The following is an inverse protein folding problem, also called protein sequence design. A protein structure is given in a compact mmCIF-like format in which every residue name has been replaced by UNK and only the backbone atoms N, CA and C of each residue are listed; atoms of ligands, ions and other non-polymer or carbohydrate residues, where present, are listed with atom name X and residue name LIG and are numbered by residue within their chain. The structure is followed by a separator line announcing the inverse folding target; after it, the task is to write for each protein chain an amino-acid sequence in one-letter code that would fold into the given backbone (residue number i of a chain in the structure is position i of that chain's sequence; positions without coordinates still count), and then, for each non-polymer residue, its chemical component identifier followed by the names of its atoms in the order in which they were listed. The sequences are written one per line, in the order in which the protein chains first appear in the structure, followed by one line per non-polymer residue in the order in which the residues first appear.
data_IF_572048982081
#
_entry.id   IF_572048982081
#
_cell.length_a   1.000
_cell.length_b   1.000
_cell.length_c   1.000
_cell.angle_alpha   90.00
_cell.angle_beta   90.00
_cell.angle_gamma   90.00
#
_symmetry.space_group_name_H-M   'P 1'
#
loop_
_entity.id
_entity.type
_entity.pdbx_description
1 polymer ?
#
# COMPACT_ATOMS: atom_id res chain seq x y z
N UNK A 1 -43.31 -32.01 -43.59
CA UNK A 1 -43.49 -30.92 -44.53
C UNK A 1 -43.24 -29.74 -43.22
N UNK A 2 -42.01 -29.08 -43.74
CA UNK A 2 -41.03 -28.00 -42.35
C UNK A 2 -42.14 -26.80 -42.60
N UNK A 3 -42.56 -26.27 -41.33
CA UNK A 3 -43.47 -25.15 -41.00
C UNK A 3 -42.31 -23.99 -41.33
N UNK A 4 -42.79 -23.21 -42.36
CA UNK A 4 -41.55 -22.32 -42.64
C UNK A 4 -41.91 -20.46 -41.93
N UNK A 5 -42.88 -20.79 -41.63
CA UNK A 5 -43.39 -20.03 -40.62
C UNK A 5 -42.79 -18.74 -39.55
N UNK A 6 -41.84 -20.30 -38.73
CA UNK A 6 -41.20 -20.26 -37.87
C UNK A 6 -39.95 -20.39 -37.54
N UNK A 7 -39.12 -20.70 -38.84
CA UNK A 7 -38.29 -21.23 -38.98
C UNK A 7 -37.01 -19.71 -39.52
N UNK A 8 -35.58 -19.56 -38.74
CA UNK A 8 -34.75 -18.37 -38.95
C UNK A 8 -34.59 -19.17 -40.46
N UNK A 9 -34.40 -17.54 -41.18
CA UNK A 9 -34.21 -17.69 -42.79
C UNK A 9 -35.12 -16.60 -43.81
N UNK A 10 -35.42 -15.90 -42.66
CA UNK A 10 -36.25 -14.02 -43.63
C UNK A 10 -35.15 -12.92 -43.70
N UNK A 11 -35.26 -12.19 -44.56
CA UNK A 11 -34.14 -11.09 -44.71
C UNK A 11 -35.37 -9.68 -44.50
N UNK A 12 -34.45 -8.62 -43.65
CA UNK A 12 -35.61 -7.43 -43.48
C UNK A 12 -34.69 -6.42 -44.46
N UNK A 13 -35.85 -5.90 -45.59
CA UNK A 13 -35.71 -5.30 -46.54
C UNK A 13 -35.42 -3.93 -45.97
N UNK A 14 -35.07 -2.45 -46.38
CA UNK A 14 -34.36 -1.47 -46.34
C UNK A 14 -35.58 -0.66 -45.30
N UNK A 15 -36.95 -1.13 -45.78
CA UNK A 15 -38.42 -0.21 -45.36
C UNK A 15 -38.82 -0.96 -44.06
N UNK A 16 -37.91 -2.05 -43.75
CA UNK A 16 -38.00 -2.81 -42.14
C UNK A 16 -38.96 -4.00 -42.01
N UNK A 17 -39.63 -4.71 -43.57
CA UNK A 17 -39.90 -5.32 -43.94
C UNK A 17 -39.81 -6.88 -43.93
N UNK A 18 -40.21 -7.74 -43.53
CA UNK A 18 -39.79 -9.05 -43.98
C UNK A 18 -39.63 -9.42 -45.39
N UNK A 19 -39.09 -10.32 -45.39
CA UNK A 19 -38.95 -10.83 -47.37
C UNK A 19 -38.68 -12.22 -46.90
N UNK A 20 -39.33 -12.99 -48.06
CA UNK A 20 -39.04 -14.26 -48.58
C UNK A 20 -37.76 -14.19 -49.09
N UNK A 21 -36.75 -15.68 -48.83
CA UNK A 21 -35.38 -15.39 -49.55
C UNK A 21 -35.14 -16.98 -50.34
N UNK A 22 -35.00 -17.21 -52.06
CA UNK A 22 -34.35 -18.28 -52.19
C UNK A 22 -34.28 -19.62 -52.01
N UNK A 23 -34.67 -21.01 -51.36
CA UNK A 23 -33.56 -21.96 -51.36
C UNK A 23 -32.54 -22.29 -51.92
N UNK A 24 -31.30 -22.44 -51.62
CA UNK A 24 -30.19 -22.93 -52.44
C UNK A 24 -29.55 -24.10 -51.71
N UNK A 25 -30.21 -25.42 -51.97
CA UNK A 25 -29.77 -26.51 -51.77
C UNK A 25 -28.22 -26.78 -51.38
N UNK A 26 -27.26 -26.68 -53.16
CA UNK A 26 -26.60 -26.33 -53.01
C UNK A 26 -25.14 -25.55 -52.35
N UNK A 27 -25.69 -24.22 -51.57
CA UNK A 27 -25.20 -23.72 -50.70
C UNK A 27 -25.28 -23.92 -49.33
N UNK A 28 -26.09 -24.84 -49.01
CA UNK A 28 -27.30 -24.70 -47.71
C UNK A 28 -27.49 -23.81 -47.13
N UNK A 29 -28.42 -22.67 -48.22
CA UNK A 29 -28.87 -21.63 -48.28
C UNK A 29 -30.33 -21.68 -47.96
N UNK A 30 -30.88 -21.79 -46.21
CA UNK A 30 -32.32 -22.09 -45.86
C UNK A 30 -33.52 -21.19 -46.72
N UNK A 31 -34.50 -21.20 -47.25
CA UNK A 31 -35.16 -20.74 -47.99
C UNK A 31 -36.51 -21.39 -48.64
N UNK A 32 -37.58 -20.71 -49.57
CA UNK A 32 -38.48 -20.76 -49.61
C UNK A 32 -38.29 -21.95 -51.33
N UNK A 33 -39.20 -22.99 -52.09
CA UNK A 33 -38.97 -23.33 -52.86
C UNK A 33 -39.51 -22.89 -53.93
N UNK A 34 -40.57 -21.43 -53.58
CA UNK A 34 -41.27 -20.48 -54.61
C UNK A 34 -40.33 -19.15 -55.22
N UNK A 35 -40.18 -18.65 -56.12
CA UNK A 35 -39.54 -17.43 -56.43
C UNK A 35 -39.86 -16.13 -55.39
N UNK A 36 -38.89 -15.92 -54.69
CA UNK A 36 -38.43 -14.83 -53.93
C UNK A 36 -39.08 -13.18 -53.86
N UNK A 37 -39.23 -13.22 -55.34
CA UNK A 37 -39.14 -11.81 -55.36
C UNK A 37 -40.99 -11.74 -55.93
N UNK A 38 -41.25 -13.03 -56.55
CA UNK A 38 -42.43 -13.18 -56.87
C UNK A 38 -43.65 -12.97 -55.83
N UNK A 39 -43.12 -13.53 -54.45
CA UNK A 39 -44.66 -13.40 -53.39
C UNK A 39 -43.92 -12.06 -53.05
N UNK A 40 -42.74 -11.77 -52.78
CA UNK A 40 -42.30 -10.43 -52.00
C UNK A 40 -43.39 -8.96 -52.95
N UNK A 41 -43.46 -9.43 -53.53
CA UNK A 41 -44.28 -8.11 -54.48
C UNK A 41 -45.62 -7.98 -54.06
N UNK A 42 -46.41 -9.22 -53.86
CA UNK A 42 -47.69 -9.34 -53.65
C UNK A 42 -48.04 -9.27 -51.93
N UNK A 43 -47.21 -9.47 -50.96
CA UNK A 43 -46.82 -9.05 -49.88
C UNK A 43 -46.67 -7.99 -49.85
N UNK A 44 -45.80 -7.21 -50.34
CA UNK A 44 -45.75 -5.57 -50.41
C UNK A 44 -47.02 -4.72 -50.55
N UNK A 45 -47.87 -5.10 -51.35
CA UNK A 45 -48.93 -4.49 -51.94
C UNK A 45 -49.73 -4.56 -50.77
N UNK A 46 -49.95 -5.79 -50.11
CA UNK A 46 -51.32 -6.11 -49.05
C UNK A 46 -50.26 -5.05 -47.98
N UNK A 47 -49.65 -5.13 -47.58
CA UNK A 47 -49.19 -3.97 -46.33
C UNK A 47 -49.22 -2.65 -46.64
N UNK A 48 -48.69 -2.40 -48.16
CA UNK A 48 -49.40 -1.02 -48.11
C UNK A 48 -50.75 -0.73 -48.14
N UNK A 49 -51.55 -1.31 -48.48
CA UNK A 49 -52.87 -1.21 -48.59
C UNK A 49 -53.38 -1.21 -47.03
N UNK A 50 -53.30 -1.80 -46.27
CA UNK A 50 -53.39 -2.04 -44.68
C UNK A 50 -52.17 -0.62 -43.84
N UNK A 51 -51.06 -0.13 -44.70
CA UNK A 51 -50.88 0.88 -44.47
C UNK A 51 -51.40 2.49 -44.44
N UNK A 52 -52.19 2.03 -45.26
CA UNK A 52 -52.72 3.48 -46.07
C UNK A 52 -54.28 4.08 -45.47
N UNK A 53 -54.52 2.44 -44.90
CA UNK A 53 -55.97 2.78 -44.20
C UNK A 53 -55.53 3.19 -42.53
N UNK A 54 -54.28 3.14 -42.16
CA UNK A 54 -54.10 3.65 -40.90
C UNK A 54 -53.57 2.62 -39.72
N UNK A 55 -53.74 1.42 -40.33
CA UNK A 55 -53.48 0.05 -39.55
C UNK A 55 -52.20 0.11 -39.59
N UNK A 56 -51.66 -0.30 -38.51
CA UNK A 56 -50.18 -1.16 -38.39
C UNK A 56 -50.24 -2.35 -38.65
N UNK A 57 -49.19 -2.77 -39.71
CA UNK A 57 -49.29 -4.05 -40.26
C UNK A 57 -48.41 -5.30 -39.40
N UNK A 58 -49.41 -6.01 -39.24
CA UNK A 58 -48.86 -7.46 -37.98
C UNK A 58 -49.21 -8.77 -38.79
N UNK A 59 -48.33 -9.65 -38.86
CA UNK A 59 -47.94 -10.78 -39.51
C UNK A 59 -48.71 -11.77 -39.08
N UNK A 60 -49.15 -11.66 -37.66
CA UNK A 60 -49.79 -12.23 -37.09
C UNK A 60 -51.37 -12.44 -36.80
N UNK A 61 -51.79 -11.35 -37.86
CA UNK A 61 -53.14 -11.59 -38.20
C UNK A 61 -53.65 -10.94 -39.57
N UNK A 62 -54.57 -12.28 -39.95
CA UNK A 62 -54.56 -12.61 -41.16
C UNK A 62 -56.37 -11.93 -41.41
N UNK A 63 -56.77 -10.64 -40.55
CA UNK A 63 -58.11 -10.00 -41.08
C UNK A 63 -57.47 -8.54 -41.37
N UNK A 64 -56.37 -7.99 -41.58
CA UNK A 64 -56.31 -6.83 -41.73
C UNK A 64 -56.24 -6.18 -43.15
N UNK A 65 -56.22 -6.98 -44.36
CA UNK A 65 -56.57 -6.62 -45.43
C UNK A 65 -58.26 -6.58 -45.65
N UNK A 66 -58.78 -7.14 -44.60
CA UNK A 66 -60.29 -7.05 -44.58
C UNK A 66 -60.55 -5.57 -43.90
N UNK A 67 -60.15 -5.54 -43.02
CA UNK A 67 -60.16 -4.10 -41.99
C UNK A 67 -60.04 -3.04 -42.50
N UNK A 68 -58.98 -2.74 -43.07
CA UNK A 68 -58.73 -1.52 -43.93
C UNK A 68 -59.76 -1.56 -45.32
N UNK A 69 -59.90 -2.13 -46.36
CA UNK A 69 -61.33 -2.18 -47.24
C UNK A 69 -62.23 -1.67 -46.41
N UNK A 70 -62.85 -2.02 -45.09
CA UNK A 70 -63.78 -1.54 -44.34
C UNK A 70 -63.91 -0.40 -44.22
N UNK A 71 -62.96 0.03 -43.42
CA UNK A 71 -62.42 1.47 -42.89
C UNK A 71 -62.70 2.59 -43.83
N UNK A 72 -61.74 1.88 -45.76
CA UNK A 72 -61.59 3.36 -46.66
C UNK A 72 -63.01 3.31 -47.15
N UNK A 73 -63.84 2.02 -46.93
CA UNK A 73 -65.01 2.63 -47.49
C UNK A 73 -66.10 3.19 -46.28
N UNK A 74 -66.16 3.03 -45.33
CA UNK A 74 -66.98 3.94 -44.09
C UNK A 74 -66.94 5.34 -44.23
N UNK A 75 -65.16 5.68 -44.70
CA UNK A 75 -65.00 7.23 -44.97
C UNK A 75 -65.62 7.62 -46.01
N UNK A 76 -65.74 7.33 -47.02
CA UNK A 76 -66.41 7.27 -47.92
C UNK A 76 -67.94 7.69 -48.00
N UNK A 77 -68.48 6.94 -47.27
CA UNK A 77 -70.10 6.81 -47.41
C UNK A 77 -70.55 8.03 -46.38
N UNK A 78 -69.88 8.29 -44.97
CA UNK A 78 -69.85 9.25 -44.18
C UNK A 78 -69.51 10.88 -44.97
N UNK A 79 -69.13 10.85 -46.41
CA UNK A 79 -68.70 12.35 -46.81
C UNK A 79 -70.09 12.24 -48.54
N UNK A 80 -70.54 11.39 -48.17
CA UNK A 80 -72.29 11.33 -49.21
C UNK A 80 -73.45 11.89 -48.63
N UNK A 81 -73.35 12.00 -47.49
CA UNK A 81 -75.05 12.42 -47.12
C UNK A 81 -75.66 13.41 -46.60
N UNK A 82 -74.63 14.47 -46.65
CA UNK A 82 -74.93 16.10 -46.53
C UNK A 82 -74.28 16.60 -47.70
N UNK A 83 -75.68 17.78 -48.45
CA UNK A 83 -75.81 17.78 -49.58
C UNK A 83 -75.09 19.16 -49.83
N UNK A 84 -74.29 19.42 -49.43
CA UNK A 84 -72.74 20.54 -48.82
C UNK A 84 -71.90 20.80 -48.10
N UNK A 85 -70.45 20.64 -48.83
CA UNK A 85 -69.53 20.93 -48.08
C UNK A 85 -69.47 21.82 -46.79
N UNK A 86 -69.33 20.62 -45.36
CA UNK A 86 -69.46 22.14 -44.04
C UNK A 86 -67.90 22.69 -44.55
N UNK A 87 -68.38 23.78 -44.17
CA UNK A 87 -67.00 24.80 -43.60
C UNK A 87 -66.42 24.48 -42.42
N UNK A 88 -65.37 23.05 -42.34
CA UNK A 88 -64.79 22.62 -41.13
C UNK A 88 -63.76 23.92 -41.28
N UNK A 89 -63.76 24.90 -40.03
CA UNK A 89 -62.86 25.70 -39.57
C UNK A 89 -62.02 24.98 -38.64
N UNK A 90 -61.19 23.92 -38.86
CA UNK A 90 -60.40 23.73 -37.62
C UNK A 90 -59.60 24.23 -36.54
N UNK A 91 -60.84 23.56 -35.56
CA UNK A 91 -59.95 24.61 -33.98
C UNK A 91 -58.72 24.14 -33.97
N UNK A 92 -57.49 25.26 -33.49
CA UNK A 92 -56.26 25.02 -33.04
C UNK A 92 -56.27 23.63 -32.07
N UNK A 93 -55.08 23.19 -31.99
CA UNK A 93 -54.93 21.88 -30.74
C UNK A 93 -55.62 22.75 -28.97
N UNK A 94 -56.11 21.99 -29.37
CA UNK A 94 -56.95 22.03 -27.66
C UNK A 94 -58.26 22.23 -27.57
N UNK A 95 -59.14 22.38 -28.69
CA UNK A 95 -60.33 22.94 -28.70
C UNK A 95 -60.98 21.19 -29.01
N UNK A 96 -61.86 20.98 -28.16
CA UNK A 96 -62.73 19.44 -27.98
C UNK A 96 -63.59 19.35 -29.42
N UNK A 97 -64.40 18.23 -29.60
CA UNK A 97 -65.06 17.77 -30.94
C UNK A 97 -66.36 18.88 -31.21
N UNK A 98 -66.75 19.79 -30.55
CA UNK A 98 -67.64 21.17 -30.68
C UNK A 98 -67.52 21.70 -31.79
N UNK A 99 -67.84 21.26 -33.09
CA UNK A 99 -68.09 22.04 -34.54
C UNK A 99 -69.33 22.84 -34.56
N UNK A 100 -69.19 24.38 -34.53
CA UNK A 100 -69.88 25.45 -34.55
C UNK A 100 -70.47 25.05 -36.46
N UNK A 101 -71.80 25.22 -36.08
CA UNK A 101 -72.39 25.28 -37.28
C UNK A 101 -73.60 26.79 -37.25
N UNK A 102 -73.15 27.48 -38.25
CA UNK A 102 -73.69 28.89 -38.54
C UNK A 102 -74.56 28.46 -40.12
N UNK A 103 -76.02 28.76 -40.21
CA UNK A 103 -76.54 28.74 -41.31
C UNK A 103 -77.85 29.53 -40.43
N UNK A 104 -78.60 29.54 -41.63
CA UNK A 104 -80.04 29.70 -41.73
C UNK A 104 -80.95 29.41 -41.02
N UNK A 105 -81.65 29.95 -39.85
CA UNK A 105 -83.01 28.94 -39.03
C UNK A 105 -84.06 29.54 -39.16
N UNK A 106 -85.19 28.87 -38.47
CA UNK A 106 -86.56 29.99 -38.93
C UNK A 106 -86.59 30.83 -38.51
N UNK A 107 -85.60 31.40 -37.62
CA UNK A 107 -85.83 32.73 -36.97
C UNK A 107 -84.57 33.61 -37.40
N UNK A 108 -83.69 33.17 -38.10
CA UNK A 108 -82.74 34.05 -38.89
C UNK A 108 -81.29 33.29 -38.72
N UNK A 109 -79.92 33.96 -38.95
CA UNK A 109 -78.69 33.40 -39.18
C UNK A 109 -78.78 33.25 -37.85
N UNK A 110 -78.26 31.58 -37.26
CA UNK A 110 -78.05 30.85 -35.71
C UNK A 110 -76.86 29.89 -36.18
N UNK A 111 -76.33 30.34 -35.04
CA UNK A 111 -75.17 29.42 -34.79
C UNK A 111 -76.11 28.00 -33.69
N UNK A 112 -75.16 26.65 -34.20
CA UNK A 112 -75.70 25.38 -33.25
C UNK A 112 -74.17 25.33 -32.75
N UNK A 113 -74.15 24.84 -31.45
CA UNK A 113 -72.43 23.75 -31.19
C UNK A 113 -72.95 22.53 -31.00
N UNK A 114 -71.75 21.68 -31.48
CA UNK A 114 -72.66 20.36 -31.46
C UNK A 114 -73.89 20.20 -31.52
N UNK A 115 -74.52 20.42 -32.42
CA UNK A 115 -76.17 20.38 -32.78
C UNK A 115 -76.94 20.46 -31.31
N UNK A 116 -76.38 21.72 -30.71
CA UNK A 116 -77.22 22.42 -29.34
C UNK A 116 -77.39 24.04 -30.14
N UNK A 117 -78.51 24.24 -30.01
CA UNK A 117 -78.96 25.78 -30.19
C UNK A 117 -78.21 26.57 -29.23
N UNK A 118 -77.25 27.77 -30.00
CA UNK A 118 -76.74 28.59 -28.91
C UNK A 118 -76.94 30.06 -29.31
N UNK A 119 -78.01 30.84 -30.23
CA UNK A 119 -78.38 31.65 -30.39
C UNK A 119 -78.54 32.23 -31.86
N UNK A 120 -79.30 32.74 -31.77
CA UNK A 120 -79.76 33.86 -33.61
C UNK A 120 -78.85 35.13 -33.39
N UNK A 121 -77.72 34.96 -34.05
CA UNK A 121 -76.80 36.79 -34.22
C UNK A 121 -77.98 37.52 -34.97
N UNK A 122 -78.74 37.19 -35.83
CA UNK A 122 -79.18 38.23 -36.56
C UNK A 122 -81.42 37.40 -36.92
N UNK A 123 -81.97 38.61 -36.22
CA UNK A 123 -83.69 38.07 -36.90
C UNK A 123 -84.07 38.75 -37.55
N UNK A 124 -84.89 37.52 -38.51
CA UNK A 124 -85.99 37.92 -39.64
C UNK A 124 -86.88 38.92 -39.60
N UNK A 125 -87.39 39.24 -38.59
CA UNK A 125 -88.56 39.75 -38.07
C UNK A 125 -88.18 41.49 -37.58
N UNK A 126 -88.35 42.33 -38.47
CA UNK A 126 -88.38 43.72 -38.05
C UNK A 126 -89.26 44.39 -36.98
N UNK A 127 -89.36 44.10 -36.14
CA UNK A 127 -89.96 44.61 -34.92
C UNK A 127 -89.22 45.16 -33.66
N UNK A 128 -88.28 46.08 -34.01
CA UNK A 128 -87.40 46.67 -33.05
C UNK A 128 -86.71 46.40 -31.92
N UNK A 129 -85.30 46.17 -32.15
CA UNK A 129 -84.43 46.08 -31.09
C UNK A 129 -83.33 46.60 -31.25
N UNK A 130 -83.09 47.52 -30.19
CA UNK A 130 -82.14 48.80 -30.74
C UNK A 130 -80.45 47.99 -29.87
N UNK A 131 -79.50 48.32 -30.83
CA UNK A 131 -77.97 47.23 -30.15
C UNK A 131 -77.73 47.52 -28.38
N UNK A 132 -77.73 47.25 -28.13
CA UNK A 132 -77.12 46.85 -26.52
C UNK A 132 -75.87 47.27 -27.10
N UNK A 133 -75.38 48.29 -27.09
CA UNK A 133 -74.19 49.12 -27.39
C UNK A 133 -73.16 49.09 -25.75
N UNK A 134 -72.04 48.02 -26.25
CA UNK A 134 -70.93 48.13 -25.07
C UNK A 134 -70.00 49.15 -25.43
N UNK A 135 -70.43 50.35 -25.22
CA UNK A 135 -69.59 51.64 -25.07
C UNK A 135 -68.43 52.29 -24.56
N UNK A 136 -67.17 51.94 -24.81
CA UNK A 136 -66.25 52.25 -24.20
C UNK A 136 -65.82 54.12 -24.48
N UNK A 137 -66.36 55.05 -23.59
CA UNK A 137 -66.02 56.50 -23.67
C UNK A 137 -64.29 57.02 -23.80
N UNK A 138 -63.85 57.66 -24.41
CA UNK A 138 -62.17 57.97 -24.13
C UNK A 138 -62.36 58.88 -22.79
N UNK A 139 -63.02 59.16 -22.21
CA UNK A 139 -62.91 59.85 -21.09
C UNK A 139 -63.22 59.09 -19.62
N UNK A 140 -64.30 58.15 -20.10
CA UNK A 140 -64.64 57.69 -18.93
C UNK A 140 -64.59 56.03 -19.39
N UNK A 141 -63.29 55.16 -19.21
CA UNK A 141 -62.85 53.52 -19.16
C UNK A 141 -64.28 52.88 -18.28
N UNK A 142 -65.50 53.41 -18.02
CA UNK A 142 -66.17 52.29 -17.03
C UNK A 142 -67.62 51.57 -18.23
N UNK A 143 -67.32 49.85 -18.43
CA UNK A 143 -68.81 49.62 -19.40
C UNK A 143 -70.00 50.03 -18.25
N UNK A 144 -70.51 50.66 -18.98
CA UNK A 144 -72.11 50.90 -18.51
C UNK A 144 -72.98 50.45 -18.88
N UNK A 145 -74.45 50.20 -18.83
CA UNK A 145 -75.77 49.96 -19.36
C UNK A 145 -76.70 51.31 -19.17
N UNK A 146 -77.51 51.42 -20.43
CA UNK A 146 -78.41 52.53 -20.07
C UNK A 146 -79.44 51.45 -20.43
N UNK A 147 -80.68 52.46 -19.50
CA UNK A 147 -82.29 51.64 -19.19
C UNK A 147 -82.67 52.57 -20.48
N UNK A 148 -84.32 52.56 -20.45
CA UNK A 148 -85.12 53.00 -21.49
C UNK A 148 -85.45 54.17 -21.17
N UNK A 149 -84.61 54.93 -19.78
CA UNK A 149 -84.90 56.73 -19.94
C UNK A 149 -83.46 57.28 -19.88
N UNK A 150 -82.61 56.84 -20.67
CA UNK A 150 -81.11 57.35 -21.09
C UNK A 150 -80.18 57.48 -19.47
N UNK A 151 -80.83 56.51 -18.37
CA UNK A 151 -79.91 56.35 -17.21
C UNK A 151 -78.82 55.80 -17.22
N UNK A 152 -77.61 56.20 -17.04
CA UNK A 152 -76.26 54.82 -16.83
C UNK A 152 -76.39 54.39 -15.95
N UNK A 153 -75.82 53.00 -15.85
CA UNK A 153 -75.59 52.03 -14.81
C UNK A 153 -74.31 51.67 -14.66
N UNK A 154 -73.40 51.97 -13.89
CA UNK A 154 -71.97 51.11 -13.75
C UNK A 154 -71.90 50.07 -13.52
N UNK A 155 -70.96 49.15 -13.91
CA UNK A 155 -71.30 47.62 -13.42
C UNK A 155 -70.17 47.73 -12.00
N UNK A 156 -69.50 48.77 -11.69
CA UNK A 156 -68.83 48.84 -10.58
C UNK A 156 -68.71 50.17 -10.29
N UNK A 157 -68.96 50.49 -9.01
CA UNK A 157 -68.70 51.61 -7.63
C UNK A 157 -67.81 52.33 -8.03
N UNK A 158 -67.67 53.52 -8.38
CA UNK A 158 -66.48 54.37 -8.18
C UNK A 158 -65.16 54.25 -7.25
N UNK A 159 -65.63 53.89 -6.51
CA UNK A 159 -65.03 53.83 -4.92
C UNK A 159 -64.19 52.34 -5.47
N UNK A 160 -65.14 51.37 -5.80
CA UNK A 160 -64.40 50.20 -6.20
C UNK A 160 -62.93 50.25 -6.92
N UNK A 161 -62.98 50.38 -7.80
CA UNK A 161 -62.17 50.61 -9.07
C UNK A 161 -61.19 51.72 -8.72
N UNK A 162 -61.68 52.93 -7.88
CA UNK A 162 -60.49 54.14 -7.46
C UNK A 162 -59.00 53.08 -6.46
N UNK A 163 -60.11 52.59 -5.64
CA UNK A 163 -59.10 51.39 -4.50
C UNK A 163 -58.16 50.01 -5.85
N UNK A 164 -58.58 49.64 -6.23
CA UNK A 164 -58.10 49.35 -7.25
C UNK A 164 -57.13 49.23 -8.00
N UNK A 165 -57.17 50.40 -8.06
CA UNK A 165 -55.94 51.07 -9.32
C UNK A 165 -55.14 51.62 -7.93
N UNK A 166 -55.14 52.40 -7.31
CA UNK A 166 -54.53 52.86 -5.89
C UNK A 166 -53.76 51.53 -5.07
N UNK A 167 -54.30 50.36 -5.47
CA UNK A 167 -53.75 49.02 -4.79
C UNK A 167 -52.91 48.81 -5.54
N UNK A 168 -52.85 48.14 -6.71
CA UNK A 168 -52.02 48.51 -8.07
C UNK A 168 -50.63 49.23 -8.44
N UNK A 169 -51.17 50.23 -7.91
CA UNK A 169 -49.83 51.60 -7.77
C UNK A 169 -49.15 51.27 -6.93
N UNK A 170 -49.31 50.92 -5.74
CA UNK A 170 -48.67 50.35 -4.56
C UNK A 170 -48.42 49.24 -4.64
N UNK A 171 -48.59 48.84 -5.32
CA UNK A 171 -48.00 46.73 -5.02
C UNK A 171 -46.66 47.08 -6.11
N UNK A 172 -46.98 48.06 -7.72
CA UNK A 172 -46.02 47.97 -8.20
C UNK A 172 -44.82 49.18 -7.80
N UNK A 173 -44.91 49.99 -7.06
CA UNK A 173 -44.08 51.00 -6.05
C UNK A 173 -43.22 49.91 -5.63
N UNK A 174 -44.15 48.98 -4.90
CA UNK A 174 -43.23 48.36 -3.54
C UNK A 174 -42.48 47.06 -4.60
N UNK A 175 -42.88 46.21 -5.58
CA UNK A 175 -41.80 45.55 -6.09
C UNK A 175 -40.56 46.44 -6.89
N UNK A 176 -40.68 47.74 -7.29
CA UNK A 176 -39.89 48.52 -7.56
C UNK A 176 -38.76 48.57 -6.65
N UNK A 177 -39.37 48.72 -5.53
CA UNK A 177 -38.35 48.89 -4.32
C UNK A 177 -38.00 48.06 -3.85
N UNK A 178 -38.52 46.89 -4.13
CA UNK A 178 -37.33 45.67 -3.63
C UNK A 178 -36.75 44.66 -4.89
N UNK A 179 -36.96 45.13 -5.83
CA UNK A 179 -35.93 45.40 -7.01
C UNK A 179 -35.05 45.97 -7.03
N UNK A 180 -34.95 47.16 -6.94
CA UNK A 180 -33.98 48.25 -5.70
C UNK A 180 -33.14 47.64 -5.02
N UNK A 181 -34.12 47.21 -4.16
CA UNK A 181 -32.97 46.84 -2.45
C UNK A 181 -32.13 45.40 -3.18
N UNK A 182 -32.71 44.31 -3.59
CA UNK A 182 -32.21 42.91 -4.51
C UNK A 182 -31.28 43.38 -5.15
N UNK A 183 -31.43 43.77 -5.65
CA UNK A 183 -29.92 45.04 -6.56
C UNK A 183 -28.85 45.23 -5.96
N UNK A 184 -29.15 46.48 -5.21
CA UNK A 184 -28.36 46.63 -4.15
C UNK A 184 -27.73 45.41 -3.16
N UNK A 185 -28.31 45.14 -2.63
CA UNK A 185 -28.19 43.40 -1.78
C UNK A 185 -26.87 43.00 -2.99
N UNK A 186 -27.20 42.33 -3.77
CA UNK A 186 -26.39 41.54 -4.70
C UNK A 186 -24.94 42.32 -5.09
N UNK A 187 -25.39 43.58 -5.53
CA UNK A 187 -23.99 44.68 -5.59
C UNK A 187 -23.10 44.73 -4.33
N UNK A 188 -23.62 44.81 -2.81
CA UNK A 188 -23.06 44.73 -2.00
C UNK A 188 -21.98 43.36 -1.31
N UNK A 189 -23.04 42.27 -1.66
CA UNK A 189 -22.64 40.81 -1.34
C UNK A 189 -21.65 40.63 -2.33
N UNK A 190 -22.08 40.84 -3.68
CA UNK A 190 -20.55 40.90 -5.05
C UNK A 190 -19.22 41.67 -4.60
N UNK A 191 -19.48 42.92 -4.12
CA UNK A 191 -18.54 43.65 -3.73
C UNK A 191 -17.88 43.34 -2.32
N UNK A 192 -18.27 42.57 -1.22
CA UNK A 192 -17.85 41.76 0.14
C UNK A 192 -17.50 40.63 -0.21
N UNK A 193 -17.70 40.23 -1.50
CA UNK A 193 -16.41 38.96 -1.49
C UNK A 193 -15.29 39.58 -2.09
N UNK A 194 -14.54 39.70 -0.93
CA UNK A 194 -13.08 40.00 -1.42
C UNK A 194 -12.71 39.23 -2.84
N UNK A 195 -12.22 40.21 -3.38
CA UNK A 195 -11.42 39.55 -4.97
C UNK A 195 -10.60 38.44 -4.56
N UNK A 196 -10.39 37.48 -3.84
CA UNK A 196 -9.82 36.41 -2.87
C UNK A 196 -10.67 35.08 -2.46
N UNK A 197 -12.36 34.73 -2.96
CA UNK A 197 -12.90 33.74 -2.71
C UNK A 197 -12.71 32.84 -3.75
N UNK A 198 -12.03 33.52 -4.68
CA UNK A 198 -11.42 32.63 -5.73
C UNK A 198 -10.11 32.76 -5.71
N UNK A 199 -9.10 32.99 -4.44
CA UNK A 199 -7.77 32.53 -3.85
C UNK A 199 -7.57 31.79 -2.77
N UNK A 200 -8.83 31.33 -2.56
CA UNK A 200 -9.48 30.32 -1.97
C UNK A 200 -8.83 29.16 -2.49
N UNK A 201 -9.43 29.03 -4.00
CA UNK A 201 -8.82 27.84 -5.03
C UNK A 201 -7.58 28.35 -4.98
N UNK A 202 -7.01 29.15 -5.64
CA UNK A 202 -5.73 29.92 -5.96
C UNK A 202 -4.31 29.36 -4.42
N UNK A 203 -5.03 29.22 -3.39
CA UNK A 203 -3.72 29.30 -1.89
C UNK A 203 -4.37 27.54 -1.63
N UNK A 204 -5.19 27.27 -1.64
CA UNK A 204 -5.20 26.00 -1.77
C UNK A 204 -5.13 24.68 -3.23
N UNK A 205 -5.17 24.95 -3.97
CA UNK A 205 -3.90 24.19 -5.14
C UNK A 205 -2.67 25.05 -4.79
N UNK A 206 -2.14 25.81 -4.37
CA UNK A 206 -0.50 25.96 -4.04
C UNK A 206 -0.16 25.28 -2.54
N UNK A 207 -0.96 25.18 -1.28
CA UNK A 207 -1.14 24.62 -0.78
C UNK A 207 -0.94 22.70 -0.71
N UNK A 208 -1.94 22.66 -1.66
CA UNK A 208 -2.04 21.01 -2.40
C UNK A 208 -1.16 20.61 -2.97
N UNK A 209 -0.49 21.72 -4.10
CA UNK A 209 0.53 21.26 -4.90
C UNK A 209 1.72 21.34 -3.99
N UNK A 210 2.26 22.06 -3.06
CA UNK A 210 2.99 22.12 -2.25
C UNK A 210 3.19 21.19 -1.35
N UNK A 211 2.08 20.60 -0.56
CA UNK A 211 1.95 19.32 0.06
C UNK A 211 2.34 18.32 -0.51
N UNK A 212 1.94 18.06 -1.76
CA UNK A 212 2.16 16.66 -3.15
C UNK A 212 3.57 16.83 -3.71
N UNK A 213 3.88 17.93 -3.31
CA UNK A 213 5.70 18.12 -3.87
C UNK A 213 6.29 17.63 -2.60
N UNK A 214 6.16 18.21 -1.14
CA UNK A 214 6.77 17.68 0.01
C UNK A 214 6.85 16.28 0.20
N UNK A 215 5.44 15.90 -0.25
CA UNK A 215 5.13 14.22 0.03
C UNK A 215 5.89 13.71 -1.01
N UNK A 216 5.95 13.84 -2.23
CA UNK A 216 6.82 13.28 -3.12
C UNK A 216 7.93 13.54 -3.12
N UNK A 217 8.83 14.62 -2.17
CA UNK A 217 10.01 14.75 -1.90
C UNK A 217 10.88 14.12 -0.59
N UNK A 218 9.16 13.73 0.32
CA UNK A 218 9.83 13.02 1.30
C UNK A 218 9.27 11.20 1.26
N UNK A 219 8.72 10.65 0.26
CA UNK A 219 8.81 9.90 -0.64
C UNK A 219 10.19 9.58 -1.41
N UNK A 220 10.15 10.40 -2.04
CA UNK A 220 11.95 10.37 -2.91
C UNK A 220 13.11 10.20 -1.62
N UNK A 221 12.44 11.07 -0.33
CA UNK A 221 13.40 10.78 0.52
C UNK A 221 13.65 9.69 1.41
N UNK A 222 12.26 9.08 2.15
CA UNK A 222 12.04 7.79 2.66
C UNK A 222 13.00 6.50 2.17
N UNK A 223 14.17 6.71 2.27
CA UNK A 223 15.01 5.51 2.09
C UNK A 223 15.04 4.87 1.06
N UNK A 224 14.89 5.77 -0.55
CA UNK A 224 15.40 5.65 -1.55
C UNK A 224 16.83 5.97 -1.54
N UNK A 225 17.45 4.56 -0.76
CA UNK A 225 18.93 5.01 -0.70
C UNK A 225 19.49 4.02 -2.28
N UNK A 226 19.43 4.84 -3.26
CA UNK A 226 19.77 5.33 -4.73
C UNK A 226 20.78 6.36 -3.83
N UNK A 227 21.83 5.96 -3.24
CA UNK A 227 22.90 7.14 -2.46
C UNK A 227 23.77 6.26 -1.07
N UNK A 228 23.09 6.41 -0.72
CA UNK A 228 23.33 5.29 0.68
C UNK A 228 23.64 3.97 0.00
N UNK A 229 25.27 3.87 -0.42
CA UNK A 229 25.96 2.74 -1.39
C UNK A 229 25.79 1.99 0.02
N UNK A 230 24.48 0.87 0.22
CA UNK A 230 24.77 -0.20 1.13
C UNK A 230 26.19 -0.90 0.41
N UNK A 231 27.71 -0.68 0.21
CA UNK A 231 28.54 -1.30 -0.34
C UNK A 231 29.19 -2.80 0.32
N UNK A 232 28.34 -3.77 0.10
CA UNK A 232 28.80 -5.25 0.38
C UNK A 232 27.15 -5.80 0.10
N UNK A 233 27.50 -6.80 -0.50
CA UNK A 233 26.40 -7.92 -1.29
C UNK A 233 25.97 -8.50 0.42
N UNK A 234 24.33 -8.10 0.19
CA UNK A 234 23.30 -8.67 0.95
C UNK A 234 23.20 -9.85 0.42
N UNK A 235 24.35 -10.61 1.27
CA UNK A 235 24.51 -12.39 1.31
C UNK A 235 23.51 -12.97 1.82
N UNK A 236 21.80 -13.27 1.30
CA UNK A 236 21.47 -14.66 1.36
C UNK A 236 22.35 -15.55 1.12
N UNK A 237 23.56 -15.67 2.07
CA UNK A 237 24.14 -17.28 1.74
C UNK A 237 23.42 -18.26 2.24
N UNK A 238 22.37 -18.24 2.62
CA UNK A 238 21.82 -19.84 2.74
C UNK A 238 21.09 -20.30 1.69
N UNK A 239 22.44 -21.18 0.60
CA UNK A 239 22.33 -22.23 -0.54
C UNK A 239 21.81 -23.40 0.93
N UNK A 240 20.20 -23.57 1.10
CA UNK A 240 19.98 -24.64 1.97
C UNK A 240 20.64 -26.50 1.63
N UNK A 241 21.34 -25.81 0.57
CA UNK A 241 21.89 -27.55 -0.28
C UNK A 241 23.67 -27.36 -0.15
N UNK A 242 24.23 -27.09 0.73
CA UNK A 242 25.12 -27.31 1.30
C UNK A 242 25.86 -28.27 1.80
N UNK A 243 26.85 -29.26 1.29
CA UNK A 243 26.92 -30.50 1.92
C UNK A 243 27.88 -30.67 3.08
N UNK A 244 27.54 -31.60 4.36
CA UNK A 244 27.93 -31.79 5.47
C UNK A 244 29.48 -32.17 4.99
N UNK A 245 30.04 -31.16 6.23
CA UNK A 245 31.39 -30.73 6.19
C UNK A 245 31.97 -29.06 5.56
N UNK A 246 31.19 -28.50 4.98
CA UNK A 246 30.77 -27.16 4.67
C UNK A 246 30.82 -26.28 5.92
N UNK A 247 31.54 -25.14 6.03
CA UNK A 247 31.58 -23.73 6.18
C UNK A 247 30.27 -22.78 5.63
N UNK A 248 29.19 -22.89 6.88
CA UNK A 248 28.44 -21.73 6.46
C UNK A 248 28.70 -20.67 7.11
N UNK A 249 28.14 -19.14 6.84
CA UNK A 249 28.46 -18.12 7.41
C UNK A 249 27.61 -17.10 7.54
N UNK A 250 26.80 -16.82 8.28
CA UNK A 250 25.79 -16.19 8.58
C UNK A 250 26.66 -14.73 8.16
N UNK A 251 25.52 -13.40 7.40
CA UNK A 251 25.13 -12.39 7.41
C UNK A 251 25.75 -11.82 8.76
N UNK A 252 26.97 -11.40 8.69
CA UNK A 252 27.75 -9.78 9.56
C UNK A 252 27.24 -9.14 10.15
N UNK A 253 27.96 -8.17 11.16
CA UNK A 253 27.84 -6.61 11.29
C UNK A 253 28.93 -6.42 11.46
N UNK A 254 29.39 -5.32 10.63
CA UNK A 254 30.87 -4.78 10.19
C UNK A 254 31.24 -3.53 10.41
N UNK A 255 31.82 -2.83 11.51
CA UNK A 255 32.16 -1.26 11.49
C UNK A 255 33.34 -1.62 11.08
N UNK A 256 33.74 -0.61 10.45
CA UNK A 256 34.73 0.03 9.73
C UNK A 256 35.38 1.76 10.15
N UNK A 257 36.21 2.11 10.55
CA UNK A 257 36.32 3.32 10.32
C UNK A 257 37.20 3.28 9.31
N UNK A 258 36.97 5.44 8.64
CA UNK A 258 38.19 6.00 7.48
C UNK A 258 39.56 5.38 7.54
N UNK A 259 40.08 5.10 8.51
CA UNK A 259 41.11 5.10 9.23
C UNK A 259 42.17 3.44 8.97
N UNK A 260 41.23 2.91 8.07
CA UNK A 260 41.79 1.42 8.08
C UNK A 260 41.71 0.23 8.70
N UNK A 261 41.03 0.70 10.08
CA UNK A 261 40.35 -0.41 11.34
C UNK A 261 38.99 -1.04 10.64
N UNK A 262 39.09 -2.14 11.38
CA UNK A 262 37.38 -2.65 11.59
C UNK A 262 37.61 -3.97 12.54
N UNK A 263 36.62 -4.23 12.85
CA UNK A 263 35.90 -5.27 13.35
C UNK A 263 34.31 -6.10 12.49
N UNK A 264 34.46 -7.03 12.21
CA UNK A 264 33.62 -8.21 11.73
C UNK A 264 32.66 -9.09 12.96
N UNK A 265 31.41 -9.09 12.97
CA UNK A 265 31.02 -9.90 13.86
C UNK A 265 30.16 -10.70 13.17
N UNK A 266 30.33 -11.79 13.12
CA UNK A 266 29.18 -13.02 12.43
C UNK A 266 29.02 -14.36 13.51
N UNK A 267 28.24 -15.56 12.74
CA UNK A 267 28.45 -17.28 13.46
C UNK A 267 28.37 -17.34 12.26
N UNK A 268 29.41 -18.62 12.61
CA UNK A 268 30.03 -19.40 11.37
C UNK A 268 29.23 -20.92 12.53
N UNK A 269 28.58 -21.77 11.25
CA UNK A 269 28.84 -23.44 11.35
C UNK A 269 29.05 -23.83 10.53
N UNK A 270 29.52 -25.47 11.05
CA UNK A 270 29.84 -26.59 9.59
C UNK A 270 28.49 -27.16 9.56
N UNK A 271 28.12 -27.26 8.38
CA UNK A 271 27.00 -27.89 7.81
C UNK A 271 27.33 -29.59 8.36
N UNK A 272 26.10 -29.96 8.93
CA UNK A 272 26.25 -31.23 9.80
C UNK A 272 26.75 -31.66 10.79
N UNK A 273 27.63 -31.11 11.19
CA UNK A 273 28.36 -30.85 12.79
C UNK A 273 27.38 -30.78 13.50
N UNK A 274 26.93 -29.54 14.17
CA UNK A 274 26.12 -29.21 15.10
C UNK A 274 26.96 -28.62 16.18
N UNK A 275 28.11 -29.09 16.34
CA UNK A 275 29.06 -28.60 17.97
C UNK A 275 30.25 -27.75 17.30
N UNK A 276 30.26 -27.34 15.80
CA UNK A 276 30.85 -25.92 15.61
C UNK A 276 30.58 -24.82 15.66
N UNK A 277 29.67 -25.01 15.80
CA UNK A 277 28.90 -23.81 15.89
C UNK A 277 28.98 -22.56 16.65
N UNK A 278 29.92 -21.34 15.98
CA UNK A 278 30.21 -20.53 17.11
C UNK A 278 29.65 -19.25 16.54
N UNK A 279 30.39 -18.06 17.71
CA UNK A 279 30.25 -16.92 17.03
C UNK A 279 32.24 -16.37 16.78
N UNK A 280 31.90 -15.77 15.59
CA UNK A 280 33.15 -14.99 15.16
C UNK A 280 33.70 -13.43 15.40
N UNK A 281 34.74 -13.04 16.31
CA UNK A 281 35.32 -11.76 15.87
C UNK A 281 35.88 -12.08 15.03
N UNK A 282 36.33 -10.90 13.90
CA UNK A 282 37.12 -10.59 13.21
C UNK A 282 37.84 -8.87 13.43
N UNK A 283 39.11 -8.86 13.58
CA UNK A 283 39.67 -8.09 13.61
C UNK A 283 40.56 -7.65 11.97
N UNK A 284 40.39 -6.58 11.49
CA UNK A 284 41.02 -6.14 10.16
C UNK A 284 41.69 -4.84 9.90
N UNK A 285 42.16 -4.68 9.15
CA UNK A 285 43.18 -3.83 8.70
C UNK A 285 43.49 -3.89 7.28
N UNK A 286 43.41 -2.34 6.76
CA UNK A 286 43.09 -2.42 5.03
C UNK A 286 42.43 -3.15 4.74
N UNK A 287 40.98 -3.40 5.07
CA UNK A 287 40.31 -4.55 4.32
C UNK A 287 40.44 -5.75 4.18
N UNK A 288 41.70 -6.03 5.44
CA UNK A 288 42.18 -7.65 5.25
C UNK A 288 41.96 -8.61 6.44
N UNK A 289 40.90 -9.27 6.94
CA UNK A 289 41.01 -9.70 7.74
C UNK A 289 42.57 -10.64 8.41
N UNK A 290 42.77 -9.70 9.80
CA UNK A 290 44.03 -10.10 10.49
C UNK A 290 43.87 -11.55 11.43
N UNK A 291 43.01 -11.39 12.55
CA UNK A 291 42.77 -12.41 13.17
C UNK A 291 41.51 -12.74 13.62
N UNK A 292 41.42 -13.54 13.80
CA UNK A 292 39.79 -14.45 14.14
C UNK A 292 40.15 -14.83 15.85
N UNK A 293 38.91 -14.27 16.46
CA UNK A 293 38.26 -14.96 17.77
C UNK A 293 37.06 -16.08 17.42
N UNK A 294 37.39 -17.14 17.94
CA UNK A 294 35.76 -17.75 18.30
C UNK A 294 34.87 -17.87 19.32
N UNK A 295 33.85 -18.07 19.36
CA UNK A 295 33.64 -18.08 20.62
C UNK A 295 32.71 -19.50 20.86
N UNK A 296 33.13 -20.65 21.10
CA UNK A 296 32.67 -21.46 20.98
C UNK A 296 31.36 -22.11 21.84
N UNK A 297 30.28 -23.14 21.02
CA UNK A 297 29.78 -23.56 21.87
C UNK A 297 29.80 -23.66 23.33
N UNK A 298 30.67 -24.85 23.85
CA UNK A 298 31.41 -24.92 25.47
C UNK A 298 31.54 -23.74 26.06
N UNK A 299 31.56 -22.27 25.36
CA UNK A 299 32.44 -21.33 26.16
C UNK A 299 33.52 -20.91 26.27
N UNK A 300 34.40 -22.15 25.14
CA UNK A 300 35.89 -21.52 25.02
C UNK A 300 35.86 -20.40 24.03
N UNK A 301 37.19 -19.46 23.83
CA UNK A 301 37.36 -18.66 23.10
C UNK A 301 38.40 -19.19 22.61
N UNK A 302 38.45 -19.16 21.34
CA UNK A 302 39.94 -19.81 20.48
C UNK A 302 40.26 -18.14 19.83
N UNK A 303 41.87 -18.04 19.49
CA UNK A 303 42.30 -17.20 18.96
C UNK A 303 43.14 -17.80 17.55
N UNK A 304 43.22 -17.32 16.45
CA UNK A 304 43.88 -18.03 15.21
C UNK A 304 44.80 -18.14 15.22
N UNK A 305 45.95 -17.70 16.22
CA UNK A 305 47.23 -18.15 16.25
C UNK A 305 48.00 -17.98 17.54
N UNK A 306 47.03 -17.98 18.46
CA UNK A 306 47.86 -18.10 20.11
C UNK A 306 47.10 -19.81 20.60
N UNK A 307 45.90 -20.13 19.96
CA UNK A 307 45.54 -20.99 20.52
C UNK A 307 43.74 -20.88 21.50
N UNK A 308 43.47 -21.78 22.38
CA UNK A 308 42.63 -21.13 23.39
C UNK A 308 43.01 -20.06 24.41
N UNK A 309 42.41 -18.96 24.56
CA UNK A 309 42.63 -18.45 25.82
C UNK A 309 42.20 -18.92 27.18
N UNK A 310 43.10 -19.16 27.55
CA UNK A 310 42.99 -19.87 28.98
C UNK A 310 42.32 -18.94 30.15
N UNK A 311 41.48 -19.54 30.72
CA UNK A 311 41.15 -18.38 31.86
C UNK A 311 41.58 -18.86 32.98
N UNK A 312 41.61 -17.54 33.79
CA UNK A 312 42.74 -17.57 35.23
C UNK A 312 42.17 -19.16 35.81
N UNK A 313 40.67 -19.73 35.87
CA UNK A 313 39.99 -21.08 36.29
C UNK A 313 40.57 -22.23 35.66
N UNK A 314 41.29 -22.11 34.60
CA UNK A 314 41.88 -23.02 33.70
C UNK A 314 43.47 -22.91 33.65
N UNK A 315 43.75 -21.52 34.47
CA UNK A 315 45.31 -21.97 34.74
C UNK A 315 45.60 -23.00 35.89
N UNK A 316 46.40 -24.00 35.69
CA UNK A 316 46.30 -24.55 36.71
C UNK A 316 46.61 -24.30 38.46
N UNK A 317 46.00 -24.39 39.43
CA UNK A 317 46.21 -23.92 40.64
C UNK A 317 47.11 -24.71 41.26
N UNK A 318 47.65 -25.74 40.72
CA UNK A 318 48.78 -26.35 41.30
C UNK A 318 50.29 -26.15 41.37
N UNK A 319 50.36 -24.44 41.18
CA UNK A 319 51.42 -24.00 41.78
C UNK A 319 51.32 -24.31 42.88
N UNK A 320 52.67 -25.02 43.19
CA UNK A 320 52.98 -25.65 44.82
C UNK A 320 53.09 -24.27 45.82
N UNK A 321 52.26 -23.92 46.51
CA UNK A 321 52.97 -22.73 47.07
C UNK A 321 53.90 -22.77 48.04
N UNK A 322 54.43 -21.17 47.99
CA UNK A 322 55.95 -21.27 48.64
C UNK A 322 56.09 -22.23 50.12
N UNK A 323 55.48 -22.06 50.80
CA UNK A 323 55.07 -22.62 52.45
C UNK A 323 55.43 -24.09 52.35
N UNK A 324 55.21 -25.00 50.83
CA UNK A 324 55.29 -26.20 50.81
C UNK A 324 56.88 -26.63 50.80
N UNK A 325 57.70 -25.64 50.19
CA UNK A 325 59.27 -25.57 50.06
C UNK A 325 60.16 -24.51 51.24
N UNK A 326 59.31 -24.23 51.91
CA UNK A 326 59.81 -23.29 52.83
C UNK A 326 60.83 -23.92 54.25
N UNK A 327 60.43 -25.20 54.19
CA UNK A 327 60.87 -26.23 55.28
C UNK A 327 62.28 -26.96 54.25
N UNK A 328 62.49 -26.67 53.26
CA UNK A 328 63.28 -27.69 52.45
C UNK A 328 64.45 -26.69 51.97
N UNK A 329 64.76 -25.33 52.40
CA UNK A 329 65.37 -24.11 52.46
C UNK A 329 66.17 -23.45 53.13
N UNK A 330 65.46 -23.70 53.92
CA UNK A 330 65.80 -22.79 55.96
C UNK A 330 66.76 -23.89 56.28
N UNK A 331 67.90 -23.73 56.08
CA UNK A 331 68.91 -24.58 57.07
C UNK A 331 69.82 -23.57 57.75
N UNK A 332 69.35 -22.17 58.29
CA UNK A 332 70.17 -21.22 59.08
C UNK A 332 71.69 -20.96 59.09
N UNK A 333 72.64 -22.12 58.23
CA UNK A 333 74.17 -22.14 58.30
C UNK A 333 74.10 -22.02 56.56
N UNK A 334 74.93 -21.17 55.83
CA UNK A 334 75.60 -20.72 54.57
C UNK A 334 76.22 -22.27 54.03
N UNK A 335 76.54 -22.92 54.75
CA UNK A 335 77.41 -24.05 53.91
C UNK A 335 76.35 -25.24 54.15
N UNK A 336 75.27 -24.61 54.36
CA UNK A 336 74.31 -26.09 54.30
C UNK A 336 73.31 -25.62 53.05
N UNK A 337 73.19 -26.52 52.00
CA UNK A 337 72.00 -26.66 51.38
C UNK A 337 71.13 -27.18 50.97
N UNK A 338 69.91 -26.96 51.71
CA UNK A 338 68.50 -27.98 51.58
C UNK A 338 67.80 -28.05 50.33
N UNK A 339 67.61 -29.48 49.40
CA UNK A 339 67.34 -29.35 48.39
C UNK A 339 65.97 -29.93 48.24
N UNK A 340 65.31 -29.93 47.22
CA UNK A 340 63.67 -31.30 47.55
C UNK A 340 64.61 -32.50 47.42
N UNK A 341 63.00 -32.91 47.85
CA UNK A 341 62.94 -34.93 48.36
C UNK A 341 63.83 -34.94 48.94
N UNK A 342 64.10 -34.07 50.53
CA UNK A 342 64.82 -34.44 51.22
C UNK A 342 66.26 -34.78 51.44
N UNK A 343 66.89 -33.95 50.25
CA UNK A 343 68.50 -33.63 49.47
C UNK A 343 68.65 -32.97 50.18
N UNK A 344 70.17 -32.61 50.84
CA UNK A 344 71.56 -32.23 51.54
C UNK A 344 72.38 -32.10 50.86
N UNK A 345 73.12 -30.94 50.66
CA UNK A 345 74.31 -30.32 50.30
C UNK A 345 74.95 -29.58 51.05
N UNK A 346 76.44 -29.40 51.43
CA UNK A 346 77.40 -29.47 52.46
C UNK A 346 78.57 -28.77 51.74
N UNK A 347 78.91 -27.55 51.97
CA UNK A 347 79.77 -26.92 51.05
C UNK A 347 80.49 -26.28 52.18
N UNK A 348 81.89 -26.47 52.42
CA UNK A 348 82.75 -26.14 53.82
C UNK A 348 84.15 -26.15 53.70
N UNK A 349 85.06 -25.47 54.35
CA UNK A 349 85.95 -25.38 54.40
C UNK A 349 86.89 -26.14 55.53
N UNK A 350 87.62 -26.82 55.97
CA UNK A 350 88.49 -27.64 56.83
C UNK A 350 89.76 -27.52 57.10
N UNK A 351 90.77 -27.80 58.13
CA UNK A 351 92.04 -27.20 58.59
C UNK A 351 92.58 -28.89 58.68
N UNK A 352 92.53 -29.89 58.38
CA UNK A 352 93.04 -31.40 58.97
C UNK A 352 94.66 -31.58 58.24
N UNK A 353 95.12 -33.04 59.07
CA UNK A 353 96.07 -33.59 58.57
C UNK A 353 95.45 -34.98 58.10
N UNK A 354 96.76 -35.63 57.53
CA UNK A 354 96.10 -36.75 57.19
C UNK A 354 95.74 -38.17 58.19
N UNK A 355 94.96 -38.39 57.69
CA UNK A 355 93.94 -39.10 59.05
C UNK A 355 92.95 -38.47 59.95
N UNK A 356 92.79 -37.62 59.93
CA UNK A 356 91.65 -36.43 60.73
C UNK A 356 90.92 -36.73 60.50
N UNK A 357 89.57 -36.61 61.60
CA UNK A 357 88.39 -36.62 61.41
C UNK A 357 87.80 -35.24 60.87
N UNK A 358 86.87 -35.02 59.65
CA UNK A 358 86.30 -33.91 59.25
C UNK A 358 84.80 -34.31 59.82
N UNK A 359 84.31 -33.40 60.48
CA UNK A 359 82.84 -33.14 60.97
C UNK A 359 81.87 -32.50 60.28
N UNK A 360 80.97 -32.97 59.66
CA UNK A 360 79.79 -32.21 58.69
C UNK A 360 79.19 -30.91 59.49
N UNK A 361 79.06 -29.42 59.40
CA UNK A 361 78.19 -28.74 59.64
C UNK A 361 76.84 -29.25 60.35
N UNK A 362 76.64 -30.00 59.23
CA UNK A 362 75.07 -30.60 59.99
C UNK A 362 75.35 -31.92 59.60
N UNK A 363 74.48 -32.91 60.54
CA UNK A 363 74.48 -34.62 60.21
C UNK A 363 73.67 -34.84 58.81
N UNK A 364 73.64 -35.97 58.10
CA UNK A 364 73.07 -36.09 57.34
C UNK A 364 72.25 -37.28 57.39
N UNK A 365 71.12 -37.44 57.07
CA UNK A 365 70.20 -39.05 57.16
C UNK A 365 71.03 -39.90 56.28
N UNK A 366 71.76 -40.10 55.46
CA UNK A 366 72.67 -40.31 54.61
C UNK A 366 73.68 -40.17 54.10
N UNK A 367 74.70 -40.25 53.37
CA UNK A 367 76.29 -39.65 52.26
C UNK A 367 75.64 -40.26 51.32
N UNK A 368 75.82 -39.45 49.98
CA UNK A 368 75.57 -40.28 48.52
C UNK A 368 76.80 -40.02 48.27
N UNK A 369 77.16 -38.97 48.57
CA UNK A 369 78.47 -38.51 48.17
C UNK A 369 79.56 -37.88 48.86
N UNK A 370 80.97 -37.69 48.57
CA UNK A 370 81.58 -36.83 49.72
C UNK A 370 83.18 -36.39 48.93
N UNK A 371 83.24 -35.32 48.76
CA UNK A 371 84.18 -35.15 47.50
C UNK A 371 85.00 -33.96 48.81
N UNK A 372 86.81 -34.12 48.73
CA UNK A 372 87.65 -33.14 49.22
C UNK A 372 88.55 -33.02 48.83
N UNK A 373 88.76 -31.69 48.55
CA UNK A 373 90.23 -30.99 47.52
C UNK A 373 90.75 -29.98 48.45
N UNK A 374 92.13 -30.12 48.25
CA UNK A 374 93.22 -28.93 48.80
C UNK A 374 92.76 -27.71 48.03
N UNK A 375 93.13 -26.82 48.66
CA UNK A 375 93.42 -25.62 48.12
C UNK A 375 94.31 -25.06 47.61
N UNK A 376 95.34 -25.90 47.91
CA UNK A 376 96.83 -25.13 47.53
C UNK A 376 97.02 -26.26 46.52
N UNK A 377 97.81 -26.22 45.61
CA UNK A 377 98.55 -27.36 44.60
C UNK A 377 99.52 -27.60 45.19
N UNK A 378 99.97 -28.21 46.21
CA UNK A 378 100.94 -28.68 46.82
C UNK A 378 100.44 -30.83 47.61
N UNK A 379 99.29 -30.35 47.28
CA UNK A 379 98.96 -32.10 47.57
C UNK A 379 97.94 -32.98 46.71
N UNK A 380 97.91 -32.80 45.79
CA UNK A 380 96.56 -33.17 44.43
C UNK A 380 96.26 -34.28 44.64
N UNK A 381 96.12 -35.08 45.97
CA UNK A 381 95.62 -36.36 46.27
C UNK A 381 95.08 -36.23 47.39
N UNK A 382 93.99 -35.44 47.95
CA UNK A 382 93.23 -35.85 48.87
C UNK A 382 92.08 -36.10 48.72
N UNK A 383 91.73 -37.27 49.55
CA UNK A 383 89.63 -37.65 49.34
C UNK A 383 89.63 -37.89 50.40
N UNK A 384 88.01 -37.95 50.69
CA UNK A 384 87.51 -38.29 51.96
C UNK A 384 87.29 -40.18 51.83
N UNK A 385 87.86 -40.37 53.15
CA UNK A 385 87.48 -42.06 53.49
C UNK A 385 86.91 -42.12 54.35
N UNK A 386 86.23 -43.67 54.38
CA UNK A 386 85.37 -43.49 55.27
C UNK A 386 84.59 -42.76 55.84
N UNK A 387 83.48 -42.13 54.84
CA UNK A 387 82.67 -41.62 54.83
C UNK A 387 81.45 -41.91 55.74
N UNK A 388 80.86 -40.84 56.69
CA UNK A 388 80.13 -41.33 57.75
C UNK A 388 78.97 -40.36 57.71
N UNK A 389 77.40 -40.19 58.31
CA UNK A 389 76.53 -39.44 58.35
C UNK A 389 77.27 -38.17 58.84
N UNK A 390 78.14 -38.04 59.77
CA UNK A 390 78.69 -37.27 60.66
C UNK A 390 79.70 -36.21 59.97
N UNK A 391 80.60 -36.73 59.23
CA UNK A 391 81.72 -36.59 58.52
C UNK A 391 82.71 -37.26 57.88
N UNK A 392 84.05 -37.39 57.47
CA UNK A 392 84.81 -38.25 56.71
C UNK A 392 85.81 -38.12 57.15
N UNK A 393 87.26 -39.04 56.92
CA UNK A 393 88.33 -39.40 57.49
C UNK A 393 88.97 -38.52 56.03
N UNK A 394 90.02 -37.43 56.40
CA UNK A 394 91.01 -36.70 55.02
C UNK A 394 92.16 -38.03 55.02
N UNK A 395 92.03 -38.36 54.03
CA UNK A 395 93.03 -38.89 53.58
C UNK A 395 93.88 -38.29 52.33
N UNK A 396 95.45 -38.30 52.65
CA UNK A 396 96.20 -37.18 51.91
C UNK A 396 97.24 -38.22 51.22
N UNK A 397 97.76 -38.56 50.14
CA UNK A 397 98.97 -39.32 49.66
C UNK A 397 100.03 -38.53 49.67
N UNK A 398 100.65 -39.71 50.24
CA UNK A 398 101.92 -39.02 51.01
C UNK A 398 102.41 -38.52 51.86
N UNK A 399 101.22 -38.16 52.25
CA UNK A 399 101.52 -37.36 54.26
C UNK A 399 101.14 -36.53 54.40
N UNK A 400 100.63 -35.03 54.96
CA UNK A 400 100.92 -34.19 55.01
C UNK A 400 100.14 -33.44 56.74
N UNK A 401 100.40 -32.30 57.09
CA UNK A 401 100.04 -32.33 58.11
C UNK A 401 99.08 -30.80 58.17
N UNK A 402 98.08 -29.79 58.59
CA UNK A 402 97.54 -28.88 58.19
C UNK A 402 96.96 -28.33 56.76
N UNK A 403 96.40 -29.55 56.21
CA UNK A 403 96.04 -29.33 54.91
C UNK A 403 94.45 -27.98 55.03
N UNK A 404 94.84 -27.66 54.19
CA UNK A 404 93.14 -26.55 54.10
C UNK A 404 92.54 -27.12 52.83
N UNK A 405 91.14 -27.69 53.02
CA UNK A 405 90.35 -28.61 52.18
C UNK A 405 89.21 -28.04 52.21
N UNK A 406 88.56 -28.01 50.88
CA UNK A 406 87.26 -27.96 50.42
C UNK A 406 86.63 -29.15 50.76
N UNK A 407 85.41 -29.26 51.51
CA UNK A 407 85.06 -30.75 51.28
C UNK A 407 82.96 -29.96 50.70
N UNK A 408 82.51 -30.99 49.94
CA UNK A 408 81.80 -31.11 49.43
C UNK A 408 80.83 -32.43 49.51
N UNK A 409 79.91 -32.39 50.55
CA UNK A 409 78.98 -33.88 50.64
C UNK A 409 77.52 -33.74 50.49
N UNK A 410 77.39 -34.70 49.38
CA UNK A 410 75.58 -34.37 49.10
C UNK A 410 74.74 -35.99 49.49
N UNK A 411 73.51 -35.76 49.76
CA UNK A 411 72.82 -37.01 50.53
C UNK A 411 71.39 -36.40 51.03
N UNK A 412 71.15 -37.41 51.79
CA UNK A 412 69.55 -36.99 52.60
C UNK A 412 69.65 -36.18 53.83
N UNK A 413 68.83 -35.01 53.81
CA UNK A 413 68.49 -34.59 55.33
C UNK A 413 67.65 -35.41 56.24
N UNK A 414 68.36 -35.10 57.49
CA UNK A 414 68.34 -35.71 58.45
C UNK A 414 66.51 -35.36 58.68
#
# INVERSE_FOLDING_TARGET
MVDYTKADGYVVDAKGRRQYVNRDDANLVPGTEIDADDHNQLRNDVVNAIAQSGITPNNDDDTQLYQAIVKIADEREAAGEIGFTPVEQGGIDGLTDDKVQIGNSANGLAAYVSGKFSGVFAYTSVAAIYPVAIGIDQTNLFPWFSDNKGKFYNLATREWVINAYATTTALNREITRAKGAESDLQAAVNGKQPAGDYATNAALTNEVTARANAVAALDGAKVNRAGDTMTGSLSAFNSPTLTDGVYNYSPGFRSYTNSRAGFTLFSQDKVGDGATACGVLVYEWNGQQQQYWWFGPDGSIGQSSKGNVAYVSQIPTDYISQSTYQADFDSGDSRIHDGPYSKRTQHFRATASAGDYITFPAKMGSVDACTVQAEANTDYNCKGFNTDNNGTYLHINGGGTNVQVTVLVSGTKL
#
